data_IF_187765865629
#
_entry.id   IF_187765865629
#
_cell.length_a   1.000
_cell.length_b   1.000
_cell.length_c   1.000
_cell.angle_alpha   90.00
_cell.angle_beta   90.00
_cell.angle_gamma   90.00
#
_symmetry.space_group_name_H-M   'P 1'
#
loop_
_entity.id
_entity.type
_entity.pdbx_description
1 polymer ?
#
# COMPACT_ATOMS: atom_id res chain seq x y z
N UNK A 1 -3.58 28.76 -15.05
CA UNK A 1 -2.76 27.92 -14.09
C UNK A 1 -3.53 26.79 -13.50
N UNK A 2 -2.72 25.65 -14.16
CA UNK A 2 -3.13 24.20 -14.11
C UNK A 2 -3.04 23.97 -12.86
N UNK A 3 -4.25 23.36 -11.76
CA UNK A 3 -4.09 22.92 -10.36
C UNK A 3 -3.74 21.52 -10.37
N UNK A 4 -2.33 21.35 -9.69
CA UNK A 4 -1.55 20.59 -9.50
C UNK A 4 -2.60 19.57 -8.53
N UNK A 5 -2.82 17.92 -9.21
CA UNK A 5 -3.92 17.42 -8.34
C UNK A 5 -3.03 15.80 -8.50
N UNK A 6 -2.84 15.85 -6.96
CA UNK A 6 -1.68 14.69 -6.83
C UNK A 6 -2.71 13.74 -5.95
N UNK A 7 -2.42 12.12 -6.65
CA UNK A 7 -3.44 11.00 -5.73
C UNK A 7 -2.31 10.28 -5.03
N UNK A 8 -3.19 10.37 -3.45
CA UNK A 8 -2.59 9.30 -2.71
C UNK A 8 -3.16 7.98 -2.61
N UNK A 9 -1.55 7.03 -3.33
CA UNK A 9 -1.69 5.63 -3.10
C UNK A 9 -1.86 5.16 -1.65
N UNK A 10 -2.87 4.52 -0.66
CA UNK A 10 -2.55 4.09 0.75
C UNK A 10 -3.29 2.58 0.92
N UNK A 11 -1.98 1.96 1.59
CA UNK A 11 -3.06 1.10 1.97
C UNK A 11 -4.06 0.52 2.88
N UNK A 12 -4.06 2.02 3.96
CA UNK A 12 -4.86 2.01 5.03
C UNK A 12 -4.58 1.98 6.10
N UNK A 13 -5.29 1.56 7.13
CA UNK A 13 -5.51 2.06 8.65
C UNK A 13 -3.89 1.76 9.57
N UNK A 14 -3.05 0.58 8.59
CA UNK A 14 -2.14 0.46 9.35
C UNK A 14 -0.88 1.14 8.93
N UNK A 15 -1.12 1.79 7.87
CA UNK A 15 -0.20 2.72 7.38
C UNK A 15 0.99 2.17 7.06
N UNK A 16 0.62 0.75 5.98
CA UNK A 16 1.63 0.11 5.58
C UNK A 16 2.57 0.48 4.43
N UNK A 17 1.91 1.18 3.37
CA UNK A 17 2.03 1.82 2.09
C UNK A 17 1.51 2.97 2.02
N UNK A 18 2.13 4.57 1.89
CA UNK A 18 1.43 5.67 1.25
C UNK A 18 2.61 6.39 -0.05
N UNK A 19 2.09 6.22 -0.81
CA UNK A 19 2.38 7.54 -2.01
C UNK A 19 1.54 8.06 -2.56
N UNK A 20 2.44 9.62 -3.05
CA UNK A 20 1.87 10.59 -3.43
C UNK A 20 2.23 10.82 -5.19
N UNK A 21 1.93 10.43 -5.96
CA UNK A 21 1.91 10.53 -7.58
C UNK A 21 0.73 12.05 -8.40
N UNK A 22 1.71 12.47 -8.84
CA UNK A 22 1.42 13.20 -9.47
C UNK A 22 0.61 12.79 -10.85
N UNK A 23 -0.75 13.45 -10.91
CA UNK A 23 -1.82 12.84 -11.96
C UNK A 23 -1.53 13.52 -13.47
N UNK A 24 -0.51 14.33 -13.62
CA UNK A 24 -0.89 15.16 -14.89
C UNK A 24 0.55 14.06 -15.76
N UNK A 25 1.53 13.59 -14.82
CA UNK A 25 2.32 12.15 -15.24
C UNK A 25 2.39 11.61 -15.38
N UNK A 26 0.81 10.42 -14.84
CA UNK A 26 0.24 9.62 -15.08
C UNK A 26 -0.01 9.19 -16.52
N UNK A 27 0.40 7.74 -16.57
CA UNK A 27 0.23 6.90 -17.09
C UNK A 27 -0.25 5.39 -17.61
N UNK A 28 -0.50 4.67 -18.86
CA UNK A 28 -1.05 3.34 -18.19
C UNK A 28 0.21 1.91 -17.54
N UNK A 29 1.25 2.66 -17.34
CA UNK A 29 2.30 2.12 -16.12
C UNK A 29 2.60 2.26 -14.99
N UNK A 30 1.85 3.38 -14.66
CA UNK A 30 2.36 4.35 -12.96
C UNK A 30 2.04 3.49 -12.30
N UNK A 31 0.36 2.62 -12.43
CA UNK A 31 0.43 1.83 -10.96
C UNK A 31 1.33 0.87 -11.03
N UNK A 32 1.55 0.11 -11.97
CA UNK A 32 2.96 -1.10 -11.73
C UNK A 32 4.06 -0.28 -11.31
N UNK A 33 4.53 0.59 -11.89
CA UNK A 33 5.90 1.54 -11.17
C UNK A 33 5.39 1.44 -9.70
N UNK A 34 4.35 2.21 -8.83
CA UNK A 34 3.80 2.34 -7.90
C UNK A 34 3.87 1.56 -6.71
N UNK A 35 3.37 -0.02 -7.59
CA UNK A 35 3.56 -1.90 -6.96
C UNK A 35 4.94 -1.96 -6.65
N UNK A 36 5.94 -2.39 -8.03
CA UNK A 36 7.11 -2.47 -8.09
C UNK A 36 8.27 -1.91 -7.30
N UNK A 37 8.30 -0.38 -7.64
CA UNK A 37 9.44 0.29 -7.54
C UNK A 37 9.52 0.92 -5.93
N UNK A 38 7.73 1.12 -5.49
CA UNK A 38 7.52 1.67 -4.40
C UNK A 38 7.12 0.41 -3.14
N UNK A 39 5.69 0.53 -3.95
CA UNK A 39 5.47 -1.18 -2.21
C UNK A 39 6.29 -1.96 -2.07
N UNK A 40 6.86 -2.69 -2.91
CA UNK A 40 7.84 -3.79 -2.80
C UNK A 40 8.96 -3.52 -2.19
N UNK A 41 9.06 -2.27 -2.43
CA UNK A 41 10.40 -2.07 -1.53
C UNK A 41 10.28 -1.49 0.03
N UNK A 42 9.03 -0.97 0.04
CA UNK A 42 8.64 -1.00 1.47
C UNK A 42 8.10 -1.97 2.04
N UNK A 43 7.61 -2.82 1.43
CA UNK A 43 7.37 -4.37 2.23
C UNK A 43 9.19 -4.91 2.40
N UNK A 44 10.14 -4.41 1.68
CA UNK A 44 11.39 -5.32 2.19
C UNK A 44 11.94 -4.75 3.58
N UNK A 45 11.32 -3.28 3.36
CA UNK A 45 12.13 -2.26 4.50
C UNK A 45 11.36 -2.74 6.25
N UNK A 46 10.14 -3.17 5.45
CA UNK A 46 9.21 -3.52 6.89
C UNK A 46 9.46 -4.75 7.71
N UNK A 47 9.78 -5.72 6.34
CA UNK A 47 10.19 -7.68 6.36
C UNK A 47 11.83 -7.09 7.52
N UNK A 48 12.73 -6.08 7.11
CA UNK A 48 13.81 -6.32 7.81
C UNK A 48 14.10 -5.29 9.26
N UNK A 49 13.11 -4.63 9.21
CA UNK A 49 12.94 -3.72 10.72
C UNK A 49 12.34 -4.85 11.82
N UNK A 50 11.24 -5.92 11.20
CA UNK A 50 10.84 -7.08 11.79
C UNK A 50 11.49 -7.84 12.40
N UNK A 51 12.46 -8.21 11.24
CA UNK A 51 13.53 -9.11 11.28
C UNK A 51 14.30 -8.66 13.02
N UNK A 52 15.06 -7.33 12.47
CA UNK A 52 15.80 -6.33 13.81
C UNK A 52 15.13 -6.54 15.03
N UNK A 53 13.80 -6.18 15.09
CA UNK A 53 12.90 -6.32 16.51
C UNK A 53 12.60 -7.83 16.85
N UNK A 54 12.60 -8.40 16.20
CA UNK A 54 12.56 -10.32 16.65
C UNK A 54 14.05 -10.43 17.27
N UNK A 55 14.88 -9.84 16.86
CA UNK A 55 16.37 -10.32 17.20
C UNK A 55 16.71 -9.58 18.50
N UNK A 56 15.66 -8.30 18.67
CA UNK A 56 15.99 -7.99 19.84
C UNK A 56 15.48 -8.26 21.18
N UNK A 57 14.22 -9.04 20.61
CA UNK A 57 13.37 -9.48 21.50
C UNK A 57 14.26 -11.07 22.18
N UNK A 58 14.95 -11.37 21.07
CA UNK A 58 15.29 -12.86 21.66
C UNK A 58 17.33 -12.09 22.66
N UNK A 59 17.50 -11.34 21.97
CA UNK A 59 18.56 -10.48 22.62
C UNK A 59 18.51 -10.09 24.22
N UNK A 60 17.17 -9.30 24.69
CA UNK A 60 16.70 -8.02 25.25
C UNK A 60 17.30 -8.84 26.88
N UNK A 61 17.90 -7.54 27.35
CA UNK A 61 18.80 -7.69 28.87
C UNK A 61 17.58 -6.76 29.95
N UNK A 62 16.60 -6.36 29.32
CA UNK A 62 15.26 -6.36 30.21
C UNK A 62 13.73 -6.65 29.64
N UNK A 63 13.27 -5.97 30.93
CA UNK A 63 11.47 -6.30 30.58
C UNK A 63 11.31 -5.35 29.20
N UNK A 64 11.77 -4.39 29.59
CA UNK A 64 10.88 -3.17 28.71
C UNK A 64 11.52 -2.96 27.44
N UNK A 65 13.13 -3.24 27.37
CA UNK A 65 13.53 -3.36 25.66
C UNK A 65 12.38 -4.60 25.24
N UNK A 66 12.28 -5.34 25.66
CA UNK A 66 12.04 -7.13 24.69
C UNK A 66 10.31 -6.45 24.72
N UNK A 67 9.25 -5.43 25.35
CA UNK A 67 7.89 -5.40 25.91
C UNK A 67 7.95 -4.42 24.29
N UNK A 68 8.79 -2.93 24.22
CA UNK A 68 8.81 -2.22 22.92
C UNK A 68 9.01 -3.19 21.54
N UNK A 69 9.81 -4.25 21.66
CA UNK A 69 10.29 -4.91 20.49
C UNK A 69 8.85 -5.88 20.28
N UNK A 70 8.47 -6.85 21.25
CA UNK A 70 7.39 -7.41 20.69
C UNK A 70 6.44 -6.46 19.93
N UNK A 71 6.33 -4.66 20.85
CA UNK A 71 4.99 -4.58 20.01
C UNK A 71 5.64 -3.77 18.63
N UNK A 72 6.65 -3.64 18.33
CA UNK A 72 7.24 -3.49 16.99
C UNK A 72 6.90 -4.57 15.96
N UNK A 73 7.39 -5.54 16.35
CA UNK A 73 6.85 -6.79 15.86
C UNK A 73 5.36 -7.15 15.57
N UNK A 74 4.17 -6.36 16.61
CA UNK A 74 3.19 -6.80 16.29
C UNK A 74 2.60 -5.81 15.18
N UNK A 75 3.16 -4.88 15.60
CA UNK A 75 2.57 -3.25 14.63
C UNK A 75 2.97 -3.82 12.94
N UNK A 76 4.43 -4.43 13.17
CA UNK A 76 4.69 -4.55 10.97
C UNK A 76 4.15 -5.93 10.84
N UNK A 77 4.09 -6.94 11.61
CA UNK A 77 3.35 -7.75 11.22
C UNK A 77 1.74 -7.27 10.50
N UNK A 78 1.03 -6.74 11.45
CA UNK A 78 0.07 -5.79 10.87
C UNK A 78 -0.14 -5.09 9.26
N UNK A 79 0.98 -4.32 9.82
CA UNK A 79 1.34 -3.39 8.01
C UNK A 79 1.62 -4.69 7.28
N UNK A 80 2.47 -5.45 7.29
CA UNK A 80 2.54 -6.59 6.55
C UNK A 80 1.48 -7.05 5.94
N UNK A 81 0.37 -7.57 6.58
CA UNK A 81 -0.71 -8.36 6.38
C UNK A 81 -1.47 -7.09 5.18
N UNK A 82 -1.66 -5.78 5.67
CA UNK A 82 -2.19 -4.87 5.27
C UNK A 82 -1.67 -4.49 3.48
N UNK A 83 -0.45 -4.27 3.63
CA UNK A 83 0.66 -3.93 2.29
C UNK A 83 0.33 -5.57 1.46
N UNK A 84 0.08 -6.57 1.45
CA UNK A 84 -0.05 -7.99 0.78
C UNK A 84 -1.44 -7.71 0.20
N UNK A 85 -2.83 -7.81 0.82
CA UNK A 85 -4.13 -7.45 0.58
C UNK A 85 -3.70 -6.33 -0.40
N UNK A 86 -3.00 -5.40 0.04
CA UNK A 86 -3.31 -4.17 -1.54
C UNK A 86 -2.45 -4.45 -2.18
N UNK A 87 -1.27 -5.41 -1.91
CA UNK A 87 -0.27 -5.95 -3.43
C UNK A 87 -1.24 -6.57 -4.54
N UNK A 88 -2.42 -7.50 -3.70
CA UNK A 88 -2.65 -7.86 -5.05
C UNK A 88 -3.90 -7.12 -5.87
N UNK A 89 -4.21 -6.49 -4.55
CA UNK A 89 -5.78 -5.45 -5.41
C UNK A 89 -4.65 -4.72 -6.30
N UNK A 90 -3.00 -4.14 -6.41
CA UNK A 90 -2.57 -3.22 -7.04
C UNK A 90 -2.03 -3.86 -8.22
N UNK A 91 -1.91 -5.10 -8.16
CA UNK A 91 -1.69 -6.00 -9.51
C UNK A 91 -2.60 -6.14 -9.86
N UNK A 92 -3.88 -6.15 -9.56
CA UNK A 92 -5.11 -6.29 -10.57
C UNK A 92 -5.21 -5.18 -11.81
N UNK A 93 -5.10 -4.31 -10.80
CA UNK A 93 -5.24 -2.49 -11.27
C UNK A 93 -4.06 -2.56 -12.31
N UNK A 94 -3.02 -2.58 -11.95
CA UNK A 94 -1.55 -2.72 -12.70
C UNK A 94 -1.83 -3.15 -14.26
N UNK A 95 -2.59 -4.82 -14.15
CA UNK A 95 -2.37 -5.68 -15.03
C UNK A 95 -3.81 -5.17 -16.47
N UNK A 96 -4.67 -4.27 -15.72
CA UNK A 96 -5.27 -3.79 -16.22
C UNK A 96 -5.09 -2.38 -17.29
N UNK A 97 -3.97 -2.19 -16.82
CA UNK A 97 -3.03 -0.53 -17.53
C UNK A 97 -3.64 0.39 -17.72
N UNK A 98 -5.16 1.18 -16.74
CA UNK A 98 -5.93 1.80 -16.79
C UNK A 98 -5.14 2.93 -17.36
N UNK A 99 -5.76 3.48 -18.75
CA UNK A 99 -5.57 4.97 -18.95
C UNK A 99 -6.70 5.67 -18.24
N UNK A 100 -5.70 7.09 -17.77
CA UNK A 100 -6.83 8.58 -17.55
C UNK A 100 -6.79 9.94 -18.78
N UNK A 101 -8.39 10.05 -19.06
CA UNK A 101 -8.47 11.21 -19.74
C UNK A 101 -8.47 12.35 -18.84
N UNK A 102 -7.43 13.50 -19.02
CA UNK A 102 -7.78 14.50 -17.73
C UNK A 102 -9.24 15.00 -18.39
N UNK A 103 -9.86 14.87 -19.49
CA UNK A 103 -10.75 15.50 -19.80
C UNK A 103 -11.87 15.26 -18.82
N UNK A 104 -11.95 13.96 -18.56
CA UNK A 104 -13.30 12.88 -17.81
C UNK A 104 -13.61 13.82 -16.24
N UNK A 105 -12.49 14.31 -16.09
CA UNK A 105 -12.29 15.17 -14.53
C UNK A 105 -11.88 14.31 -13.27
N UNK A 106 -11.62 14.53 -12.19
CA UNK A 106 -10.83 13.73 -11.37
C UNK A 106 -11.63 13.31 -10.99
N UNK A 107 -12.95 13.23 -10.32
CA UNK A 107 -13.95 12.21 -10.17
C UNK A 107 -14.19 10.88 -10.93
N UNK A 108 -14.17 11.06 -11.74
CA UNK A 108 -14.25 9.71 -13.01
C UNK A 108 -13.26 9.02 -12.91
N UNK A 109 -11.70 9.62 -13.31
CA UNK A 109 -10.84 8.89 -13.07
C UNK A 109 -10.24 8.45 -11.43
N UNK A 110 -10.62 9.06 -10.63
CA UNK A 110 -10.27 8.47 -9.05
C UNK A 110 -10.94 7.47 -9.37
N UNK A 111 -12.67 6.99 -9.09
CA UNK A 111 -13.31 6.22 -9.44
C UNK A 111 -12.26 5.08 -10.19
N UNK A 112 -12.17 4.38 -10.80
CA UNK A 112 -11.13 3.65 -11.78
C UNK A 112 -10.40 3.14 -10.79
N UNK A 113 -10.01 3.44 -9.48
CA UNK A 113 -8.70 2.96 -8.41
C UNK A 113 -9.43 2.77 -7.17
N UNK A 114 -10.87 2.83 -7.08
CA UNK A 114 -12.10 2.30 -5.88
C UNK A 114 -12.19 0.95 -6.25
N UNK A 115 -12.74 0.35 -4.66
CA UNK A 115 -13.64 -0.76 -4.99
C UNK A 115 -13.18 -2.20 -5.54
N UNK A 116 -11.80 -2.25 -5.67
CA UNK A 116 -11.16 -3.42 -7.18
C UNK A 116 -11.09 -4.57 -5.21
N UNK A 117 -11.80 -5.68 -6.68
CA UNK A 117 -12.05 -6.85 -5.71
C UNK A 117 -11.25 -7.91 -5.86
N UNK A 118 -11.01 -8.00 -4.40
CA UNK A 118 -9.37 -9.10 -4.68
C UNK A 118 -10.16 -10.39 -3.49
N UNK A 119 -10.24 -11.81 -4.82
CA UNK A 119 -10.77 -12.73 -4.43
C UNK A 119 -9.35 -13.68 -3.75
N UNK A 120 -9.75 -13.83 -2.37
CA UNK A 120 -8.91 -14.88 -1.20
C UNK A 120 -9.87 -16.49 -1.66
N UNK A 121 -8.85 -17.30 -1.83
CA UNK A 121 -9.20 -18.81 -1.64
C UNK A 121 -10.07 -18.71 -0.56
N UNK A 122 -11.64 -19.73 -0.57
CA UNK A 122 -12.36 -19.68 0.35
C UNK A 122 -12.81 -18.88 1.11
N UNK A 123 -12.64 -17.75 0.81
CA UNK A 123 -13.18 -16.37 1.80
C UNK A 123 -13.88 -15.75 0.92
N UNK A 124 -14.93 -14.42 1.56
CA UNK A 124 -15.79 -13.76 0.65
C UNK A 124 -14.80 -12.84 0.38
N UNK A 125 -14.86 -12.52 -1.07
CA UNK A 125 -14.02 -11.23 -2.08
C UNK A 125 -14.08 -10.22 -1.60
N UNK A 126 -13.20 -9.16 -1.32
CA UNK A 126 -12.55 -7.93 -0.03
C UNK A 126 -12.48 -6.95 -1.32
N UNK A 127 -12.90 -5.70 -0.86
CA UNK A 127 -13.03 -4.77 -1.79
C UNK A 127 -11.72 -3.82 -0.90
N UNK A 128 -11.44 -3.16 -1.98
CA UNK A 128 -9.90 -2.38 -1.77
C UNK A 128 -9.64 -1.24 -2.48
N UNK A 129 -10.04 0.00 -1.82
CA UNK A 129 -9.46 1.01 -2.22
C UNK A 129 -8.09 1.51 -3.10
N UNK A 130 -7.68 1.38 -3.36
CA UNK A 130 -6.08 2.00 -3.87
C UNK A 130 -5.44 3.44 -3.54
N UNK A 131 -6.70 3.86 -3.92
CA UNK A 131 -6.62 5.90 -2.98
C UNK A 131 -7.06 6.35 -1.87
N UNK A 132 -6.61 7.27 -1.08
CA UNK A 132 -7.18 7.91 -0.12
C UNK A 132 -8.60 8.21 -0.30
N UNK A 133 -9.31 8.71 0.37
CA UNK A 133 -10.74 9.29 -0.01
C UNK A 133 -10.41 10.85 0.03
N UNK A 134 -10.72 11.35 -0.76
CA UNK A 134 -11.35 12.90 -0.89
C UNK A 134 -11.96 13.99 0.33
#
# INVERSE_FOLDING_TARGET
>A
MRSDIYWLFDSGKQNGFKALIYMHQYDADTVGRVRTDYLHRAQKYVENAMQSAQYTIDNAKSASEKSKATKAVTKYTKQLAEMKIYDEAIAHVANQRIEIDLDDGVKVNYAKFQGVEVAQEGKKTLKVDLLAKI
#
